data_IF_849859664559
#
_entry.id   IF_849859664559
#
_cell.length_a   1.000
_cell.length_b   1.000
_cell.length_c   1.000
_cell.angle_alpha   90.00
_cell.angle_beta   90.00
_cell.angle_gamma   90.00
#
_symmetry.space_group_name_H-M   'P 1'
#
loop_
_entity.id
_entity.type
_entity.pdbx_description
1 polymer ?
#
# COMPACT_ATOMS: atom_id res chain seq x y z
N UNK A 1 0.41 -2.64 -23.66
CA UNK A 1 0.25 -1.03 -22.65
C UNK A 1 0.79 -1.63 -21.54
N UNK A 2 2.10 -0.86 -21.08
CA UNK A 2 2.62 -1.70 -19.47
C UNK A 2 2.05 -0.34 -18.54
N UNK A 3 1.18 -1.12 -17.51
CA UNK A 3 0.54 -0.34 -16.34
C UNK A 3 1.42 0.45 -15.28
N UNK A 4 1.35 1.60 -15.22
CA UNK A 4 2.28 2.43 -14.11
C UNK A 4 1.68 2.66 -13.17
N UNK A 5 3.08 2.35 -12.09
CA UNK A 5 2.35 2.74 -10.52
C UNK A 5 3.67 3.65 -10.04
N UNK A 6 2.63 4.20 -9.14
CA UNK A 6 3.83 5.06 -7.93
C UNK A 6 3.39 4.29 -6.69
N UNK A 7 4.52 4.30 -5.80
CA UNK A 7 4.63 3.31 -4.90
C UNK A 7 4.93 4.51 -3.45
N UNK A 8 3.55 5.15 -2.75
CA UNK A 8 3.60 5.71 -1.50
C UNK A 8 4.31 5.09 0.00
N UNK A 9 5.35 5.70 0.68
CA UNK A 9 5.74 4.72 1.75
C UNK A 9 6.19 3.97 1.54
N UNK A 10 7.08 3.38 0.64
CA UNK A 10 7.38 2.50 -0.24
C UNK A 10 8.06 1.33 0.75
N UNK A 11 9.12 1.41 1.76
CA UNK A 11 9.88 0.86 2.19
C UNK A 11 10.99 0.14 0.84
N UNK A 12 11.26 -1.12 1.67
CA UNK A 12 12.49 -1.55 0.31
C UNK A 12 11.68 -2.29 -0.90
N UNK A 13 10.37 -1.57 -0.85
CA UNK A 13 9.74 -2.23 -2.75
C UNK A 13 9.03 -4.07 -2.09
N UNK A 14 8.30 -3.99 -1.03
CA UNK A 14 7.90 -5.08 -1.11
C UNK A 14 6.17 -5.37 -2.05
N UNK A 15 5.45 -4.41 -1.80
CA UNK A 15 4.56 -4.17 -3.00
C UNK A 15 4.56 -3.69 -4.24
N UNK A 16 5.65 -2.88 -4.43
CA UNK A 16 6.38 -3.01 -5.63
C UNK A 16 6.72 -3.97 -6.43
N UNK A 17 7.45 -5.17 -5.70
CA UNK A 17 7.63 -6.03 -6.66
C UNK A 17 6.73 -7.02 -6.71
N UNK A 18 5.51 -7.11 -5.88
CA UNK A 18 4.32 -8.13 -6.53
C UNK A 18 3.83 -7.26 -7.64
N UNK A 19 3.95 -6.02 -7.30
CA UNK A 19 3.46 -4.87 -8.92
C UNK A 19 4.05 -5.25 -10.11
N UNK A 20 5.02 -5.34 -9.91
CA UNK A 20 5.85 -5.97 -11.05
C UNK A 20 6.14 -7.66 -11.85
N UNK A 21 5.73 -8.19 -10.68
CA UNK A 21 5.69 -9.46 -11.11
C UNK A 21 4.05 -9.70 -11.41
N UNK A 22 3.34 -8.93 -11.42
CA UNK A 22 1.93 -8.79 -12.48
C UNK A 22 2.35 -7.96 -13.17
N UNK A 23 3.02 -7.41 -13.86
CA UNK A 23 3.19 -6.56 -15.21
C UNK A 23 3.27 -5.26 -15.39
N UNK A 24 3.32 -4.64 -14.24
CA UNK A 24 3.28 -3.44 -13.46
C UNK A 24 5.19 -3.01 -13.76
N UNK A 25 4.65 -1.59 -13.80
CA UNK A 25 6.32 -0.59 -13.69
C UNK A 25 5.74 0.32 -12.79
N UNK A 26 6.55 0.55 -11.77
CA UNK A 26 7.02 1.12 -11.05
C UNK A 26 7.57 2.73 -11.38
N UNK A 27 6.94 3.89 -11.46
CA UNK A 27 7.57 5.40 -11.61
C UNK A 27 8.08 5.80 -10.90
N UNK A 28 7.80 6.00 -9.92
CA UNK A 28 8.44 6.18 -8.63
C UNK A 28 7.71 5.79 -7.32
N UNK A 29 8.33 6.13 -6.22
CA UNK A 29 8.36 5.79 -4.92
C UNK A 29 8.71 7.09 -4.06
N UNK A 30 7.98 7.39 -2.93
CA UNK A 30 8.44 7.57 -2.07
C UNK A 30 9.10 7.13 -0.05
N UNK A 31 10.04 7.40 -0.20
CA UNK A 31 10.31 6.74 1.31
C UNK A 31 11.39 7.82 2.40
N UNK A 32 10.91 8.00 3.18
CA UNK A 32 11.41 8.44 4.23
C UNK A 32 12.98 8.56 5.03
N UNK A 33 13.23 7.11 4.91
CA UNK A 33 14.48 6.60 5.41
C UNK A 33 15.30 6.74 4.60
N UNK A 34 16.34 7.23 4.48
CA UNK A 34 17.24 7.35 3.58
C UNK A 34 18.03 5.91 3.54
N UNK A 35 18.17 5.27 4.35
CA UNK A 35 19.23 3.69 4.36
C UNK A 35 17.88 2.69 3.49
N UNK A 36 16.78 3.21 3.59
CA UNK A 36 15.62 2.20 3.13
C UNK A 36 15.11 2.43 1.75
N UNK A 37 15.17 3.95 1.40
CA UNK A 37 15.31 4.61 0.35
C UNK A 37 16.20 4.24 -0.64
N UNK A 38 17.27 3.78 -0.43
CA UNK A 38 18.81 3.47 -1.22
C UNK A 38 18.62 2.14 -1.53
N UNK A 39 18.02 1.29 -0.49
CA UNK A 39 17.61 -0.04 -0.42
C UNK A 39 16.92 -0.35 -1.73
N UNK A 40 15.51 0.47 -1.27
CA UNK A 40 14.49 0.39 -3.03
C UNK A 40 15.16 0.46 -4.35
N UNK A 41 16.00 1.98 -4.23
CA UNK A 41 16.95 2.37 -5.19
C UNK A 41 17.52 0.91 -6.04
N UNK A 42 18.04 0.30 -4.91
CA UNK A 42 18.77 -0.94 -5.55
C UNK A 42 18.24 -1.99 -6.04
N UNK A 43 16.90 -1.97 -6.02
CA UNK A 43 15.78 -3.31 -5.72
C UNK A 43 15.15 -2.84 -7.35
N UNK A 44 14.84 -1.76 -7.45
CA UNK A 44 14.20 -1.11 -8.26
C UNK A 44 14.72 0.22 -9.12
N UNK A 45 16.09 -0.29 -9.91
CA UNK A 45 16.74 1.29 -10.27
C UNK A 45 16.00 1.81 -11.60
N UNK A 46 15.04 1.48 -12.31
CA UNK A 46 14.50 1.79 -13.01
C UNK A 46 13.91 3.02 -12.63
N UNK A 47 13.30 2.74 -11.58
CA UNK A 47 12.34 3.85 -10.51
C UNK A 47 12.49 4.80 -10.27
N UNK A 48 12.61 5.70 -10.07
CA UNK A 48 12.80 7.25 -9.68
C UNK A 48 12.13 7.04 -7.82
N UNK A 49 13.23 7.47 -7.16
CA UNK A 49 13.09 7.15 -5.71
C UNK A 49 12.97 8.41 -5.21
N UNK A 50 12.20 9.04 -4.62
CA UNK A 50 12.15 10.58 -3.72
C UNK A 50 12.50 10.31 -1.92
N UNK A 51 13.79 10.33 -1.59
CA UNK A 51 13.80 9.95 -0.17
C UNK A 51 13.63 11.51 0.39
N UNK A 52 12.21 11.62 0.63
CA UNK A 52 11.43 12.55 1.83
C UNK A 52 10.04 12.08 2.27
N UNK A 53 9.87 13.22 3.50
CA UNK A 53 8.58 12.19 4.08
C UNK A 53 7.77 12.61 3.32
N UNK A 54 6.30 12.26 3.01
CA UNK A 54 5.29 12.10 2.58
C UNK A 54 4.51 13.48 3.07
N UNK A 55 4.48 13.83 4.07
CA UNK A 55 3.74 15.19 4.72
C UNK A 55 4.60 16.30 4.16
N UNK A 56 5.97 16.38 3.70
CA UNK A 56 6.66 17.40 3.17
C UNK A 56 6.35 17.77 1.41
N UNK A 57 5.46 16.52 1.43
CA UNK A 57 5.50 16.55 -0.38
C UNK A 57 4.95 18.15 -1.19
N UNK A 58 5.88 18.34 -2.07
CA UNK A 58 4.93 19.90 -2.63
C UNK A 58 4.04 19.08 -4.27
N UNK A 59 2.99 18.64 -3.48
CA UNK A 59 2.56 17.46 -4.69
C UNK A 59 2.01 17.91 -6.11
N UNK A 60 1.97 19.03 -6.18
CA UNK A 60 1.84 19.60 -7.25
C UNK A 60 3.75 19.96 -8.53
N UNK A 61 4.06 19.89 -7.50
CA UNK A 61 5.61 19.99 -8.37
C UNK A 61 6.30 18.56 -8.34
N UNK A 62 5.94 17.57 -7.80
CA UNK A 62 6.47 16.35 -7.91
C UNK A 62 5.61 15.32 -8.96
N UNK A 63 3.97 15.69 -9.03
CA UNK A 63 3.27 14.20 -9.55
C UNK A 63 2.30 15.47 -10.59
N UNK A 64 2.77 17.05 -10.79
CA UNK A 64 2.32 17.55 -12.49
C UNK A 64 2.33 16.51 -14.04
N UNK A 65 3.54 16.17 -13.79
CA UNK A 65 3.32 15.30 -15.18
C UNK A 65 2.80 13.67 -15.26
N UNK A 66 2.37 13.39 -13.92
CA UNK A 66 2.08 11.73 -13.82
C UNK A 66 0.05 11.97 -13.31
N UNK A 67 -0.46 13.49 -13.89
CA UNK A 67 -1.92 13.78 -13.82
C UNK A 67 -2.34 12.40 -14.66
N UNK A 68 -3.08 11.50 -14.55
CA UNK A 68 -4.12 10.87 -15.87
C UNK A 68 -2.87 10.23 -16.37
N UNK A 69 -1.56 9.47 -15.75
CA UNK A 69 -0.69 8.90 -16.53
C UNK A 69 -0.63 7.46 -15.55
N UNK A 70 -0.72 7.65 -14.09
CA UNK A 70 -0.59 6.57 -13.54
C UNK A 70 -2.01 5.50 -13.30
N UNK A 71 -1.16 4.83 -13.30
CA UNK A 71 -2.91 3.70 -13.63
C UNK A 71 -3.03 2.90 -12.08
N UNK A 72 -2.50 2.93 -11.19
CA UNK A 72 -2.12 2.48 -9.66
C UNK A 72 -1.00 2.96 -8.86
N UNK A 73 -2.21 4.00 -8.03
CA UNK A 73 -1.31 4.25 -6.65
C UNK A 73 -1.20 3.25 -5.32
N UNK A 74 -0.53 3.11 -4.93
CA UNK A 74 -0.86 2.22 -3.93
C UNK A 74 0.60 2.90 -2.59
N UNK A 75 0.26 1.96 -1.16
CA UNK A 75 1.17 2.45 -0.22
C UNK A 75 0.88 1.36 0.99
N UNK A 76 1.43 2.04 2.35
CA UNK A 76 1.25 1.34 3.63
C UNK A 76 1.38 2.51 4.33
N UNK A 77 0.78 3.25 4.14
CA UNK A 77 1.09 4.30 5.40
C UNK A 77 0.84 4.37 6.80
N UNK A 78 1.71 4.59 7.71
CA UNK A 78 1.61 3.97 8.75
C UNK A 78 0.69 4.41 9.77
N UNK A 79 0.17 3.59 10.88
CA UNK A 79 -1.13 3.26 11.63
C UNK A 79 -0.37 2.89 12.77
N UNK A 80 -0.42 3.84 14.02
CA UNK A 80 0.84 3.45 14.70
C UNK A 80 -0.11 3.49 16.18
N UNK A 81 -1.12 4.29 15.76
CA UNK A 81 -2.05 4.16 16.81
C UNK A 81 -3.30 2.63 17.32
N UNK A 82 -2.45 2.20 16.28
CA UNK A 82 -3.97 0.70 16.22
C UNK A 82 -2.60 -0.58 16.33
N UNK A 83 -1.33 -0.63 16.42
CA UNK A 83 -0.60 -1.89 16.55
C UNK A 83 -0.74 -2.13 17.78
N UNK A 84 -0.85 -3.53 18.29
CA UNK A 84 -1.11 -4.41 19.39
C UNK A 84 -0.09 -3.94 20.11
N UNK A 85 1.38 -3.78 19.79
CA UNK A 85 2.45 -3.29 20.89
C UNK A 85 2.51 -1.66 20.98
N UNK A 86 1.58 -0.86 20.44
CA UNK A 86 1.98 0.80 20.79
C UNK A 86 0.88 0.64 22.40
N UNK A 87 1.08 1.71 22.99
CA UNK A 87 0.24 2.55 23.52
C UNK A 87 -0.92 2.70 23.25
N UNK A 88 -2.25 2.47 23.51
CA UNK A 88 -3.34 3.22 22.48
C UNK A 88 -2.91 4.38 22.34
N UNK A 89 -2.80 4.86 21.29
CA UNK A 89 -2.62 5.97 20.84
C UNK A 89 -4.27 6.48 21.10
N UNK A 90 -4.03 8.31 21.74
CA UNK A 90 -5.71 8.48 21.20
C UNK A 90 -5.70 8.95 19.85
N UNK A 91 -7.31 9.18 19.56
CA UNK A 91 -7.81 9.38 18.42
C UNK A 91 -6.94 11.20 17.87
N UNK A 92 -5.93 11.72 18.56
CA UNK A 92 -5.58 12.87 18.50
C UNK A 92 -3.86 12.85 18.00
N UNK A 93 -3.41 11.69 18.40
CA UNK A 93 -2.29 11.18 16.91
C UNK A 93 -2.15 11.77 15.36
N UNK A 94 -1.80 12.87 15.17
CA UNK A 94 -1.52 13.18 13.71
C UNK A 94 -0.96 11.63 12.59
N UNK A 95 0.25 11.00 13.43
CA UNK A 95 0.44 9.82 12.70
C UNK A 95 -0.84 8.87 12.37
N UNK A 96 -2.09 8.82 12.83
CA UNK A 96 -2.97 7.90 12.40
C UNK A 96 -3.88 8.64 10.87
N UNK A 97 -3.45 9.47 10.69
CA UNK A 97 -3.81 10.59 9.40
C UNK A 97 -2.89 10.28 8.37
N UNK A 98 -1.96 9.70 8.63
CA UNK A 98 -1.14 9.95 7.39
C UNK A 98 -1.43 9.19 6.23
N UNK A 99 -2.84 8.42 5.93
CA UNK A 99 -3.29 8.16 5.51
C UNK A 99 -4.25 8.95 4.29
N UNK A 100 -4.17 10.62 5.01
CA UNK A 100 -4.85 11.46 4.26
C UNK A 100 -4.01 11.73 3.47
N UNK A 101 -2.63 12.27 3.53
CA UNK A 101 -1.49 12.68 2.76
C UNK A 101 -1.65 11.36 1.43
N UNK A 102 -1.75 10.27 1.52
CA UNK A 102 -2.01 9.53 0.69
C UNK A 102 -3.23 9.74 -0.24
N UNK A 103 -4.38 10.07 0.46
CA UNK A 103 -5.45 10.37 -0.26
C UNK A 103 -5.21 11.62 -1.41
N UNK A 104 -4.75 12.76 -0.72
CA UNK A 104 -4.23 13.65 -1.23
C UNK A 104 -3.55 13.98 -2.67
N UNK A 105 -2.38 12.86 -2.81
CA UNK A 105 -1.80 12.36 -4.08
C UNK A 105 -2.87 11.73 -5.47
N UNK A 106 -3.87 11.06 -4.08
CA UNK A 106 -4.74 10.07 -5.08
C UNK A 106 -5.58 10.71 -5.92
N UNK A 107 -6.04 12.31 -5.03
CA UNK A 107 -7.12 12.93 -5.35
C UNK A 107 -6.36 13.69 -6.65
N UNK A 108 -5.29 13.85 -6.42
CA UNK A 108 -4.14 15.22 -7.27
C UNK A 108 -3.53 14.94 -8.82
N UNK A 109 -3.61 12.95 -8.34
CA UNK A 109 -2.72 12.28 -9.59
C UNK A 109 -3.96 11.71 -10.53
N UNK A 110 -4.80 11.81 -9.94
CA UNK A 110 -6.33 10.72 -10.58
C UNK A 110 -6.11 9.18 -10.87
N UNK A 111 -5.56 8.62 -10.73
CA UNK A 111 -5.31 7.10 -10.92
C UNK A 111 -6.13 6.73 -11.22
N UNK A 112 -6.25 5.28 -11.82
CA UNK A 112 -7.57 4.40 -12.25
C UNK A 112 -8.04 3.58 -10.82
N UNK A 113 -6.65 3.18 -10.29
CA UNK A 113 -6.99 2.48 -8.93
C UNK A 113 -5.98 3.00 -7.96
N UNK A 114 -6.91 2.57 -6.18
CA UNK A 114 -5.58 2.84 -5.86
C UNK A 114 -5.05 1.43 -4.66
N UNK A 115 -4.18 1.32 -3.67
CA UNK A 115 -4.37 0.08 -2.37
C UNK A 115 -3.79 1.07 -1.84
N UNK A 116 -4.54 0.72 -0.78
CA UNK A 116 -3.79 0.85 1.08
C UNK A 116 -3.73 -0.32 1.59
N UNK A 117 -2.18 -0.63 1.83
CA UNK A 117 -2.24 -1.77 3.08
C UNK A 117 -2.96 -1.16 4.42
N UNK A 118 -2.82 -1.58 5.30
CA UNK A 118 -2.40 -1.57 6.98
C UNK A 118 -2.78 -2.97 7.93
N UNK A 119 -2.62 -2.57 8.90
CA UNK A 119 -2.69 -3.61 10.09
C UNK A 119 -4.65 -3.86 9.90
N UNK A 120 -4.49 -5.14 10.63
CA UNK A 120 -6.20 -5.09 10.23
C UNK A 120 -7.03 -4.32 11.51
N UNK A 121 -6.43 -4.00 12.52
CA UNK A 121 -6.85 -3.14 13.27
C UNK A 121 -7.65 -1.82 12.83
N UNK A 122 -7.46 -1.71 11.48
CA UNK A 122 -7.65 -0.18 10.68
C UNK A 122 -9.00 -0.28 10.58
N UNK A 123 -9.33 -1.64 9.88
CA UNK A 123 -10.87 -1.72 9.89
C UNK A 123 -11.98 -2.45 11.12
N UNK A 124 -11.54 -3.04 12.23
CA UNK A 124 -11.99 -2.85 13.44
C UNK A 124 -12.11 -1.97 14.36
N UNK A 125 -10.88 -1.33 14.65
CA UNK A 125 -10.88 -0.74 15.79
C UNK A 125 -11.83 0.86 15.29
N UNK A 126 -12.47 0.89 16.94
CA UNK A 126 -13.37 2.27 17.20
C UNK A 126 -14.28 2.26 16.16
N UNK A 127 -15.32 0.91 15.97
CA UNK A 127 -16.46 1.04 15.54
C UNK A 127 -16.08 1.56 13.67
N UNK A 128 -15.00 0.83 12.88
CA UNK A 128 -14.65 1.17 11.98
C UNK A 128 -14.33 2.94 11.39
N UNK A 129 -13.59 3.58 12.62
CA UNK A 129 -13.95 5.19 12.31
C UNK A 129 -12.78 5.11 11.36
N UNK A 130 -12.02 5.42 11.37
CA UNK A 130 -10.93 5.73 10.74
C UNK A 130 -11.14 4.69 9.05
N UNK A 131 -11.29 3.69 8.86
CA UNK A 131 -12.10 3.21 7.63
C UNK A 131 -13.63 4.02 7.02
N UNK A 132 -14.23 4.30 7.53
CA UNK A 132 -15.01 5.25 7.48
C UNK A 132 -14.41 6.36 6.95
N UNK A 133 -13.58 7.13 7.75
CA UNK A 133 -13.05 8.28 7.02
C UNK A 133 -12.79 7.98 5.65
N UNK A 134 -11.85 7.30 5.70
CA UNK A 134 -11.07 6.73 4.48
C UNK A 134 -12.50 6.52 3.61
N UNK A 135 -13.16 5.95 3.33
CA UNK A 135 -14.29 5.20 2.57
C UNK A 135 -14.88 7.01 2.24
N UNK A 136 -15.52 7.89 2.79
CA UNK A 136 -16.42 9.07 2.99
C UNK A 136 -15.09 10.13 1.88
N UNK A 137 -13.86 9.50 2.10
CA UNK A 137 -13.18 10.46 1.34
C UNK A 137 -13.17 10.63 -0.16
N UNK A 138 -12.85 8.87 -0.14
CA UNK A 138 -12.37 8.48 -1.70
C UNK A 138 -13.99 8.46 -2.45
N UNK A 139 -15.15 8.40 -1.96
CA UNK A 139 -16.19 8.27 -2.03
C UNK A 139 -16.28 9.53 -3.02
N UNK A 140 -16.00 10.93 -2.49
CA UNK A 140 -16.35 12.14 -2.75
C UNK A 140 -15.01 12.32 -3.98
N UNK A 141 -14.35 11.61 -4.30
CA UNK A 141 -13.34 11.76 -5.34
C UNK A 141 -13.65 10.47 -6.21
N UNK A 142 -15.06 10.23 -6.22
CA UNK A 142 -15.55 9.60 -7.31
C UNK A 142 -14.95 7.54 -7.32
N UNK A 143 -14.48 7.54 -6.17
CA UNK A 143 -13.91 6.01 -6.18
C UNK A 143 -14.85 5.03 -5.06
N UNK A 144 -15.00 3.54 -5.51
CA UNK A 144 -15.67 2.59 -5.69
C UNK A 144 -14.68 2.00 -4.13
N UNK A 145 -15.04 1.97 -3.30
CA UNK A 145 -14.23 1.36 -2.22
C UNK A 145 -14.57 -0.45 -2.02
N UNK A 146 -13.70 -1.26 -1.73
CA UNK A 146 -13.60 -2.27 -1.84
C UNK A 146 -12.41 -2.70 -0.73
N UNK A 147 -12.68 -3.43 0.98
CA UNK A 147 -11.59 -3.40 1.92
C UNK A 147 -11.87 -5.07 2.25
N UNK A 148 -10.80 -5.73 2.47
CA UNK A 148 -10.45 -7.20 3.20
C UNK A 148 -9.50 -7.19 4.03
N UNK A 149 -9.57 -7.98 5.02
CA UNK A 149 -8.71 -8.71 5.80
C UNK A 149 -7.90 -10.30 5.30
N UNK A 150 -6.78 -10.23 4.51
CA UNK A 150 -5.85 -11.08 3.96
C UNK A 150 -4.94 -11.94 4.88
N UNK A 151 -4.58 -12.78 4.58
CA UNK A 151 -3.24 -13.63 5.26
C UNK A 151 -2.50 -14.08 3.96
N UNK A 152 -0.79 -13.73 4.47
CA UNK A 152 0.18 -14.06 3.27
C UNK A 152 0.16 -15.29 2.96
N UNK A 153 -0.40 -16.46 4.18
CA UNK A 153 -0.35 -17.37 4.46
C UNK A 153 -1.18 -18.53 3.38
N UNK A 154 -2.74 -17.50 2.84
CA UNK A 154 -3.18 -18.06 1.88
C UNK A 154 -2.88 -17.70 0.52
N UNK A 155 -1.76 -17.33 0.57
CA UNK A 155 -1.41 -17.06 -0.95
C UNK A 155 -0.25 -17.43 -1.33
N UNK A 156 0.22 -18.47 -0.44
CA UNK A 156 1.77 -18.97 -1.42
C UNK A 156 2.79 -18.90 0.09
N UNK A 157 2.78 -17.64 0.79
CA UNK A 157 3.79 -17.39 1.76
C UNK A 157 3.72 -18.36 3.22
N UNK A 158 5.04 -18.69 3.29
CA UNK A 158 5.04 -19.45 4.99
C UNK A 158 5.48 -18.31 5.63
N UNK A 159 4.32 -17.70 5.95
CA UNK A 159 3.62 -16.71 7.09
C UNK A 159 2.60 -16.26 7.21
N UNK A 160 2.16 -16.80 8.16
CA UNK A 160 0.68 -16.07 9.13
C UNK A 160 1.25 -14.50 8.83
N UNK A 161 0.49 -13.78 8.01
CA UNK A 161 0.88 -12.17 8.18
C UNK A 161 -0.41 -11.70 7.91
N UNK A 162 -1.64 -11.56 8.64
CA UNK A 162 -2.62 -10.58 8.53
C UNK A 162 -2.21 -9.19 8.24
N UNK A 163 -3.06 -8.59 7.18
CA UNK A 163 -3.17 -7.34 6.40
C UNK A 163 -4.56 -6.79 5.82
N UNK A 164 -5.00 -5.87 6.42
CA UNK A 164 -6.05 -5.12 5.29
C UNK A 164 -5.80 -4.17 4.56
N UNK A 165 -5.96 -4.39 3.74
CA UNK A 165 -6.14 -4.14 1.84
C UNK A 165 -7.64 -3.37 1.65
N UNK A 166 -7.59 -2.17 1.51
CA UNK A 166 -8.31 -1.38 0.71
C UNK A 166 -8.01 -0.93 -0.19
N UNK A 167 -9.15 -1.15 -1.29
CA UNK A 167 -8.58 -0.79 -2.85
C UNK A 167 -9.50 0.24 -3.46
N UNK A 168 -9.36 1.18 -4.34
CA UNK A 168 -10.91 1.75 -4.39
C UNK A 168 -10.31 1.55 -6.01
N UNK A 169 -11.59 1.84 -6.79
CA UNK A 169 -11.68 1.80 -8.60
C UNK A 169 -12.58 3.11 -8.98
N UNK A 170 -12.26 3.55 -10.05
CA UNK A 170 -12.73 4.95 -10.39
C UNK A 170 -13.60 4.60 -11.43
N UNK A 171 -14.80 5.23 -11.15
CA UNK A 171 -15.84 5.25 -12.81
C UNK A 171 -16.60 3.74 -12.40
N UNK A 172 -17.46 3.44 -10.83
CA UNK A 172 -18.44 3.24 -10.67
C UNK A 172 -17.89 1.19 -10.92
N UNK A 173 -16.69 1.06 -11.37
CA UNK A 173 -16.31 -0.91 -10.78
C UNK A 173 -15.84 -0.83 -9.38
N UNK A 174 -16.11 -2.08 -9.54
CA UNK A 174 -16.10 -2.67 -8.39
C UNK A 174 -14.86 -3.90 -8.86
N UNK A 175 -13.62 -3.87 -8.00
CA UNK A 175 -12.80 -4.92 -7.48
C UNK A 175 -13.54 -5.93 -6.50
N UNK A 176 -13.72 -7.08 -7.21
CA UNK A 176 -14.19 -8.23 -6.30
C UNK A 176 -13.35 -8.72 -5.58
N UNK A 177 -12.60 -8.31 -4.37
CA UNK A 177 -11.83 -8.69 -3.35
C UNK A 177 -12.07 -10.15 -2.77
N UNK A 178 -13.44 -10.81 -3.22
CA UNK A 178 -13.62 -11.99 -2.56
C UNK A 178 -12.80 -13.24 -4.10
N UNK A 179 -13.15 -13.12 -4.91
CA UNK A 179 -12.24 -13.42 -6.51
C UNK A 179 -10.62 -13.26 -6.55
N UNK A 180 -10.29 -13.80 -5.20
CA UNK A 180 -8.48 -13.93 -5.19
C UNK A 180 -8.51 -15.37 -5.30
N UNK A 181 -6.98 -15.76 -6.05
CA UNK A 181 -6.31 -16.89 -6.04
C UNK A 181 -5.77 -16.89 -5.23
N UNK A 182 -6.35 -17.95 -4.26
CA UNK A 182 -5.87 -18.73 -3.52
C UNK A 182 -4.80 -19.90 -3.30
N UNK A 183 -3.58 -20.26 -2.51
CA UNK A 183 -2.51 -20.73 -2.77
C UNK A 183 -2.31 -21.86 -1.71
N UNK A 184 -2.37 -22.70 -1.50
CA UNK A 184 -1.42 -23.60 -0.65
C UNK A 184 -0.08 -23.33 -0.07
N UNK A 185 0.07 -22.69 1.39
CA UNK A 185 0.93 -22.69 2.12
C UNK A 185 2.13 -23.95 1.99
N UNK A 186 3.32 -23.38 1.28
CA UNK A 186 4.59 -24.31 1.06
C UNK A 186 4.91 -25.13 2.42
N UNK A 187 5.19 -26.24 3.02
CA UNK A 187 5.84 -26.43 4.05
C UNK A 187 7.51 -25.80 4.34
N UNK A 188 7.69 -25.52 5.48
CA UNK A 188 8.80 -24.80 6.06
C UNK A 188 10.10 -26.17 5.67
N UNK A 189 10.13 -26.95 5.28
CA UNK A 189 11.22 -28.04 4.46
C UNK A 189 11.60 -27.74 3.94
N UNK A 190 10.24 -27.56 2.71
CA UNK A 190 10.83 -27.43 0.87
C UNK A 190 11.34 -26.36 0.61
N UNK A 191 11.12 -25.02 1.60
CA UNK A 191 11.55 -23.35 1.17
C UNK A 191 12.92 -23.81 1.95
N UNK A 192 13.60 -24.48 2.93
CA UNK A 192 14.60 -24.32 3.40
C UNK A 192 15.75 -25.50 3.24
N UNK A 193 14.93 -26.37 1.90
CA UNK A 193 15.68 -27.53 1.57
C UNK A 193 17.01 -27.16 0.92
N UNK A 194 17.12 -25.63 0.23
CA UNK A 194 18.92 -25.26 -0.15
C UNK A 194 19.41 -24.67 0.95
N UNK A 195 19.05 -25.25 2.41
CA UNK A 195 20.01 -24.56 2.98
C UNK A 195 20.64 -25.79 4.00
N UNK A 196 22.12 -25.75 4.20
CA UNK A 196 23.32 -26.28 4.55
C UNK A 196 21.96 -27.40 6.01
N UNK A 197 22.72 -28.53 6.07
CA UNK A 197 21.97 -28.53 7.57
C UNK A 197 23.05 -28.47 8.63
N UNK A 198 22.26 -28.01 9.54
CA UNK A 198 23.05 -27.53 11.18
C UNK A 198 23.52 -28.65 11.49
#
# INVERSE_FOLDING_TARGET
MILQTIDLFSGVGGMSYGFEMAGFKSLLAVEKEPNIAKTYQINFPHSKVLNEDVTNLKIHEVFEDMVGKVDVIFGGPPCQGFSQKGKRLSLDDERNYLFKYFLDVVEFVKPKAFVIENVPNLLTTSDSYFFNLIKEDCEKMGYTINAKILDASDFGVPQQKKRAFIVGIKENQVFDITKLDYKEQPKLDEIFSDLPNL
#
